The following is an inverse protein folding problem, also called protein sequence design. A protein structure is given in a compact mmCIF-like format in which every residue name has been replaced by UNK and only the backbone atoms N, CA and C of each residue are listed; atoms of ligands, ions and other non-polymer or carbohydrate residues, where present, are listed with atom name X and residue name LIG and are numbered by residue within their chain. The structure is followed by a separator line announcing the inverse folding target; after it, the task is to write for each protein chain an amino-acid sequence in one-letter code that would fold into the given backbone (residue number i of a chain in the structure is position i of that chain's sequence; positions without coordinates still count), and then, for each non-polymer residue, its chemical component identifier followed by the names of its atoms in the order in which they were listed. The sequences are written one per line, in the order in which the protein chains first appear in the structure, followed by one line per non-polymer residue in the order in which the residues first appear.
data_IF_444479806802
#
_entry.id   IF_444479806802
#
_cell.length_a   1.000
_cell.length_b   1.000
_cell.length_c   1.000
_cell.angle_alpha   90.00
_cell.angle_beta   90.00
_cell.angle_gamma   90.00
#
_symmetry.space_group_name_H-M   'P 1'
#
loop_
_entity.id
_entity.type
_entity.pdbx_description
1 polymer ?
#
# COMPACT_ATOMS: atom_id res chain seq x y z
N UNK A 1 -21.51 -17.23 5.31
CA UNK A 1 -21.25 -17.88 3.82
C UNK A 1 -21.82 -16.76 3.33
N UNK A 2 -22.15 -15.57 3.36
CA UNK A 2 -22.10 -14.42 2.77
C UNK A 2 -21.46 -12.91 2.91
N UNK A 3 -20.76 -12.33 3.73
CA UNK A 3 -19.92 -11.44 3.57
C UNK A 3 -19.01 -11.53 2.87
N UNK A 4 -17.91 -13.30 2.75
CA UNK A 4 -16.50 -12.70 2.39
C UNK A 4 -16.69 -12.84 0.30
N UNK A 5 -18.07 -12.81 -0.25
CA UNK A 5 -18.35 -12.59 -1.45
C UNK A 5 -18.73 -10.92 -1.98
N UNK A 6 -19.27 -10.79 -0.63
CA UNK A 6 -19.75 -8.93 -1.05
C UNK A 6 -18.09 -8.27 -0.66
N UNK A 7 -17.35 -8.69 0.31
CA UNK A 7 -15.41 -7.86 0.43
C UNK A 7 -14.71 -7.94 -0.55
N UNK A 8 -14.88 -9.31 -1.22
CA UNK A 8 -13.95 -9.58 -2.55
C UNK A 8 -13.49 -8.04 -3.56
N UNK A 9 -14.96 -8.06 -4.26
CA UNK A 9 -14.92 -6.56 -5.37
C UNK A 9 -14.78 -5.40 -4.69
N UNK A 10 -15.00 -5.35 -3.16
CA UNK A 10 -14.65 -3.92 -2.63
C UNK A 10 -12.90 -3.71 -2.36
N UNK A 11 -12.40 -4.89 -1.95
CA UNK A 11 -10.84 -5.10 -1.43
C UNK A 11 -10.08 -5.38 -3.31
N UNK A 12 -11.11 -5.47 -4.43
CA UNK A 12 -10.44 -5.15 -5.91
C UNK A 12 -11.07 -3.70 -6.37
N UNK A 13 -11.61 -3.16 -5.38
CA UNK A 13 -11.95 -1.70 -6.00
C UNK A 13 -10.88 -0.99 -5.16
N UNK A 14 -10.83 -1.12 -3.84
CA UNK A 14 -10.11 -0.45 -3.10
C UNK A 14 -8.26 -0.59 -3.30
N UNK A 15 -8.10 -1.70 -3.81
CA UNK A 15 -6.88 -1.88 -4.70
C UNK A 15 -6.41 -1.49 -5.95
N UNK A 16 -7.20 -1.71 -6.71
CA UNK A 16 -7.31 -0.55 -8.20
C UNK A 16 -7.33 0.91 -7.56
N UNK A 17 -7.87 1.30 -7.14
CA UNK A 17 -8.01 2.61 -6.84
C UNK A 17 -6.38 3.03 -5.96
N UNK A 18 -5.89 1.94 -5.19
CA UNK A 18 -4.40 3.09 -4.31
C UNK A 18 -3.64 2.47 -6.16
N UNK A 19 -3.28 1.32 -6.29
CA UNK A 19 -2.37 0.78 -7.09
C UNK A 19 -2.39 2.06 -8.57
N UNK A 20 -3.49 2.25 -8.95
CA UNK A 20 -3.66 3.25 -10.21
C UNK A 20 -3.58 4.75 -9.55
N UNK A 21 -3.71 5.23 -8.41
CA UNK A 21 -3.01 6.48 -7.65
C UNK A 21 -1.77 6.44 -7.07
N UNK A 22 -1.20 5.79 -7.42
CA UNK A 22 0.47 5.43 -6.92
C UNK A 22 1.28 6.53 -7.95
N UNK A 23 1.16 6.30 -9.52
CA UNK A 23 1.55 7.44 -10.41
C UNK A 23 0.90 8.29 -11.13
N UNK A 24 -0.42 8.22 -10.69
CA UNK A 24 -1.35 9.26 -10.92
C UNK A 24 -0.96 10.52 -10.24
N UNK A 25 -1.36 10.89 -8.63
CA UNK A 25 -1.84 11.48 -7.97
C UNK A 25 -1.92 11.04 -6.35
N UNK A 26 -1.26 11.81 -5.95
CA UNK A 26 -0.51 11.41 -4.11
C UNK A 26 -2.38 11.55 -3.61
N UNK A 27 -2.97 12.07 -3.96
CA UNK A 27 -4.46 12.27 -3.70
C UNK A 27 -5.40 11.14 -3.98
N UNK A 28 -5.41 10.49 -5.07
CA UNK A 28 -5.57 9.17 -5.47
C UNK A 28 -5.19 7.78 -4.21
N UNK A 29 -3.87 8.39 -4.29
CA UNK A 29 -2.87 6.98 -3.16
C UNK A 29 -3.52 6.75 -1.89
N UNK A 30 -3.79 8.15 -1.46
CA UNK A 30 -4.07 8.44 -0.03
C UNK A 30 -5.25 8.07 0.28
N UNK A 31 -6.41 8.32 -0.74
CA UNK A 31 -8.03 7.77 -0.66
C UNK A 31 -7.80 6.30 -0.95
N UNK A 32 -7.43 5.77 -1.77
CA UNK A 32 -6.81 4.11 -1.98
C UNK A 32 -6.27 3.52 -0.82
N UNK A 33 -5.33 4.35 -0.02
CA UNK A 33 -4.88 3.78 1.28
C UNK A 33 -5.62 3.43 2.56
N UNK A 34 -6.96 4.80 2.26
CA UNK A 34 -8.23 4.91 3.78
C UNK A 34 -8.67 3.90 2.68
N UNK A 35 -9.19 3.62 2.00
CA UNK A 35 -9.82 2.17 1.65
C UNK A 35 -9.42 0.79 1.56
N UNK A 36 -8.72 1.06 1.23
CA UNK A 36 -7.80 -0.57 2.04
C UNK A 36 -7.69 -0.73 3.54
N UNK A 37 -7.21 0.43 4.69
CA UNK A 37 -7.19 0.14 6.01
C UNK A 37 -8.79 -0.06 6.26
N UNK A 38 -10.03 0.73 5.84
CA UNK A 38 -11.27 0.23 5.53
C UNK A 38 -11.74 -1.33 5.13
N UNK A 39 -11.13 -1.50 4.47
CA UNK A 39 -11.75 -2.75 4.14
C UNK A 39 -10.81 -3.95 5.05
N UNK A 40 -9.62 -3.89 4.86
CA UNK A 40 -8.81 -4.75 6.09
C UNK A 40 -9.01 -4.73 7.60
N UNK A 41 -10.17 -3.26 8.01
CA UNK A 41 -10.79 -3.43 9.50
C UNK A 41 -12.24 -4.28 9.29
N UNK A 42 -12.81 -4.26 8.21
CA UNK A 42 -14.08 -5.03 7.50
C UNK A 42 -13.72 -6.11 7.21
N UNK A 43 -12.76 -6.53 6.57
CA UNK A 43 -12.80 -8.11 5.91
C UNK A 43 -13.08 -9.29 7.10
N UNK A 44 -11.72 -9.20 8.45
CA UNK A 44 -12.32 -9.73 9.72
C UNK A 44 -11.09 -10.98 9.15
N UNK A 45 -10.80 -11.94 9.48
CA UNK A 45 -9.65 -12.79 9.71
C UNK A 45 -8.38 -12.64 9.49
N UNK A 46 -8.27 -12.14 10.99
CA UNK A 46 -7.12 -11.46 11.68
C UNK A 46 -5.92 -12.53 11.61
N UNK A 47 -6.68 -13.55 11.83
CA UNK A 47 -5.68 -14.75 12.12
C UNK A 47 -4.94 -14.87 10.84
N UNK A 48 -5.78 -15.13 10.04
CA UNK A 48 -5.60 -15.68 8.35
C UNK A 48 -4.51 -14.58 7.67
N UNK A 49 -4.39 -13.09 7.74
CA UNK A 49 -4.06 -12.52 7.79
C UNK A 49 -2.85 -12.14 8.54
N UNK A 50 -2.36 -12.37 9.45
CA UNK A 50 -1.05 -12.93 10.40
C UNK A 50 -0.23 -13.69 9.36
N UNK A 51 -0.70 -15.32 9.66
CA UNK A 51 -0.16 -16.05 8.53
C UNK A 51 -0.31 -15.53 7.81
N UNK A 52 -0.57 -14.88 6.23
CA UNK A 52 0.02 -14.07 5.25
C UNK A 52 0.84 -13.82 5.10
N UNK A 53 1.17 -12.36 6.17
CA UNK A 53 2.08 -11.71 6.57
C UNK A 53 3.45 -12.36 6.64
N UNK A 54 3.26 -13.60 7.90
CA UNK A 54 4.39 -14.62 8.16
C UNK A 54 4.54 -15.25 7.26
N UNK A 55 4.16 -15.73 6.44
CA UNK A 55 4.08 -16.89 5.68
C UNK A 55 5.07 -15.98 3.88
N UNK A 56 4.80 -14.73 3.68
CA UNK A 56 5.25 -14.24 3.19
C UNK A 56 7.03 -13.48 3.06
N UNK A 57 7.82 -13.95 2.36
CA UNK A 57 9.51 -14.03 2.49
C UNK A 57 10.06 -12.40 2.38
N UNK A 58 9.14 -11.58 1.75
CA UNK A 58 9.41 -10.06 1.65
C UNK A 58 9.11 -9.50 2.58
N UNK A 59 8.06 -10.32 3.78
CA UNK A 59 7.49 -9.42 5.23
C UNK A 59 8.73 -9.51 6.31
N UNK A 60 9.81 -10.35 6.57
CA UNK A 60 11.00 -10.03 7.37
C UNK A 60 11.83 -9.07 6.69
N UNK A 61 12.16 -8.56 5.45
CA UNK A 61 13.11 -7.59 4.85
C UNK A 61 12.49 -6.36 5.03
N UNK A 62 10.93 -5.97 4.82
CA UNK A 62 10.60 -4.95 5.07
C UNK A 62 10.66 -4.62 6.69
N UNK A 63 10.29 -5.43 7.24
CA UNK A 63 9.93 -5.13 9.34
C UNK A 63 11.73 -4.46 9.82
N UNK A 64 12.41 -5.53 9.03
CA UNK A 64 13.70 -5.40 9.89
C UNK A 64 14.39 -3.92 9.04
N UNK A 65 13.97 -3.20 7.66
CA UNK A 65 14.11 -1.67 7.04
C UNK A 65 13.41 -0.74 8.05
N UNK A 66 12.28 -1.19 8.34
CA UNK A 66 10.81 -0.33 9.35
C UNK A 66 11.94 0.28 10.89
N UNK A 67 11.99 -0.80 11.24
CA UNK A 67 13.17 -1.19 12.42
C UNK A 67 14.38 -0.74 12.76
N UNK A 68 15.10 -0.83 11.60
CA UNK A 68 16.20 -0.20 11.34
C UNK A 68 16.22 1.55 11.39
N UNK A 69 15.19 1.74 10.63
CA UNK A 69 14.67 3.33 10.59
C UNK A 69 14.37 3.68 11.82
N UNK A 70 13.82 3.51 13.06
CA UNK A 70 12.84 3.20 13.79
C UNK A 70 14.27 3.34 14.90
N UNK A 71 15.55 2.63 14.74
CA UNK A 71 16.66 2.80 15.97
C UNK A 71 17.38 4.26 15.33
N UNK A 72 17.54 3.95 14.24
CA UNK A 72 18.17 5.15 13.49
C UNK A 72 17.74 6.66 13.85
N UNK A 73 15.98 6.74 13.63
CA UNK A 73 15.36 8.09 14.38
C UNK A 73 15.38 8.14 15.88
N UNK A 74 15.88 6.76 16.79
CA UNK A 74 16.35 7.30 18.00
C UNK A 74 17.26 7.38 18.57
N UNK A 75 18.45 7.29 17.89
CA UNK A 75 19.87 7.49 17.75
C UNK A 75 20.36 8.96 16.92
N UNK A 76 19.28 9.59 16.48
CA UNK A 76 19.39 10.35 15.24
C UNK A 76 20.06 11.72 16.33
N UNK A 77 20.86 12.98 15.85
CA UNK A 77 21.17 14.06 16.96
C UNK A 77 20.93 15.22 16.14
N UNK A 78 19.90 14.78 14.85
CA UNK A 78 19.24 16.17 14.34
C UNK A 78 18.26 16.62 14.74
N UNK A 79 17.73 17.64 14.03
CA UNK A 79 16.32 18.70 14.50
C UNK A 79 15.17 17.57 14.34
N UNK A 80 14.32 17.80 15.18
CA UNK A 80 12.93 16.79 15.56
C UNK A 80 12.27 16.63 14.17
N UNK A 81 11.84 18.02 13.55
CA UNK A 81 10.77 18.23 12.43
C UNK A 81 11.76 17.35 11.06
N UNK A 82 12.64 17.06 10.98
CA UNK A 82 13.83 16.88 10.22
C UNK A 82 13.51 15.28 10.50
N UNK A 83 13.84 14.47 11.33
CA UNK A 83 13.71 13.03 12.04
C UNK A 83 12.09 12.62 11.91
N UNK A 84 11.04 13.56 12.07
CA UNK A 84 9.65 13.22 12.05
C UNK A 84 9.31 13.43 10.48
N UNK A 85 10.07 13.68 9.77
CA UNK A 85 9.31 13.39 8.46
C UNK A 85 10.28 12.66 7.85
N UNK A 86 11.28 11.94 8.05
CA UNK A 86 11.78 10.87 7.84
C UNK A 86 11.48 10.10 7.78
N UNK A 87 11.15 9.77 9.41
CA UNK A 87 10.34 8.20 10.19
C UNK A 87 8.84 8.44 9.29
N UNK A 88 8.06 9.35 8.93
CA UNK A 88 6.77 9.27 8.32
C UNK A 88 6.95 8.19 7.11
N UNK A 89 8.15 8.24 6.13
CA UNK A 89 8.83 8.34 4.72
C UNK A 89 8.12 6.34 5.13
N UNK A 90 9.16 6.41 6.54
CA UNK A 90 9.59 4.82 6.48
C UNK A 90 8.07 4.11 7.21
N UNK A 91 7.55 4.62 7.96
CA UNK A 91 6.21 4.41 8.35
C UNK A 91 5.30 3.55 7.14
N UNK A 92 5.59 4.05 6.14
CA UNK A 92 5.22 3.68 5.07
C UNK A 92 4.50 2.45 4.51
N UNK A 93 6.49 1.93 4.97
CA UNK A 93 6.49 0.63 4.44
C UNK A 93 5.64 -0.48 5.36
N UNK A 94 4.77 0.33 6.66
CA UNK A 94 3.95 -0.88 7.33
C UNK A 94 2.49 -0.73 6.24
N UNK A 95 2.29 -0.19 5.41
CA UNK A 95 1.10 -0.21 4.79
C UNK A 95 1.55 -1.44 3.94
N UNK A 96 2.58 -1.82 3.34
CA UNK A 96 3.46 -2.96 2.77
C UNK A 96 2.44 -4.43 3.43
N UNK A 97 2.56 -4.33 4.95
CA UNK A 97 1.66 -5.63 5.64
C UNK A 97 0.28 -5.38 5.29
N UNK A 98 -0.24 -4.42 5.41
CA UNK A 98 -2.11 -4.32 5.19
C UNK A 98 -2.03 -4.66 3.55
N UNK A 99 -1.31 -4.12 2.87
CA UNK A 99 -1.69 -4.76 1.27
C UNK A 99 -1.58 -6.13 1.05
N UNK A 100 -0.25 -7.08 1.62
CA UNK A 100 -0.29 -8.27 1.35
C UNK A 100 -1.05 -9.46 2.47
N UNK A 101 -1.43 -8.60 2.96
CA UNK A 101 -2.73 -9.88 3.87
C UNK A 101 -4.01 -9.35 3.19
N UNK A 102 -4.48 -8.31 2.49
CA UNK A 102 -5.64 -8.17 1.95
C UNK A 102 -5.86 -9.37 0.36
N UNK A 103 -3.96 -9.17 -0.53
CA UNK A 103 -4.13 -9.64 -1.61
C UNK A 103 -3.87 -11.02 -1.38
N UNK A 104 -5.08 -11.93 -1.88
CA UNK A 104 -5.41 -13.42 -1.14
C UNK A 104 -5.15 -14.50 -2.27
N UNK A 105 -5.72 -13.93 -3.60
CA UNK A 105 -5.59 -14.33 -4.78
C UNK A 105 -5.01 -14.03 -6.14
N UNK A 106 -4.42 -14.61 -7.35
CA UNK A 106 -3.89 -14.32 -7.97
C UNK A 106 -4.79 -13.30 -9.03
N UNK A 107 -5.90 -13.56 -9.17
CA UNK A 107 -6.93 -12.43 -9.52
C UNK A 107 -6.72 -11.00 -8.46
N UNK A 108 -6.18 -10.81 -7.61
CA UNK A 108 -5.88 -9.58 -6.60
C UNK A 108 -4.98 -9.28 -7.17
N UNK A 109 -3.68 -10.12 -7.43
CA UNK A 109 -2.53 -9.62 -7.88
C UNK A 109 -2.87 -8.71 -9.56
N UNK A 110 -3.63 -10.16 -10.32
CA UNK A 110 -3.63 -9.52 -11.57
C UNK A 110 -3.97 -8.04 -11.58
N UNK A 111 -5.06 -8.09 -11.17
CA UNK A 111 -5.89 -6.44 -10.90
C UNK A 111 -5.02 -5.75 -10.21
N UNK A 112 -4.45 -5.27 -9.38
CA UNK A 112 -3.28 -4.73 -8.92
C UNK A 112 -2.73 -4.10 -9.62
N UNK A 113 -1.88 -5.09 -10.55
CA UNK A 113 -0.85 -4.84 -11.78
C UNK A 113 -1.17 -4.33 -12.65
N UNK A 114 -2.26 -4.65 -13.55
CA UNK A 114 -2.95 -3.94 -14.35
C UNK A 114 -3.63 -2.07 -13.97
N UNK A 115 -3.97 -1.92 -12.86
CA UNK A 115 -4.49 -0.74 -12.48
C UNK A 115 -3.16 0.20 -12.03
N UNK A 116 -1.83 -0.51 -11.83
CA UNK A 116 -0.30 0.18 -11.99
C UNK A 116 -0.32 0.52 -12.91
N UNK A 117 -0.20 -0.53 -14.14
CA UNK A 117 -0.02 -0.32 -15.50
C UNK A 117 -0.77 0.83 -16.35
N UNK A 118 -1.83 0.75 -15.68
CA UNK A 118 -2.88 1.90 -16.51
C UNK A 118 -2.60 3.07 -15.78
N UNK A 119 -2.41 3.03 -14.88
CA UNK A 119 -2.05 4.37 -14.16
C UNK A 119 -0.73 5.28 -14.55
N UNK A 120 0.14 4.05 -14.09
CA UNK A 120 1.90 4.43 -15.49
C UNK A 120 1.39 4.99 -16.37
N UNK A 121 0.57 4.23 -17.46
CA UNK A 121 -0.09 5.14 -19.06
C UNK A 121 -0.81 6.35 -19.26
N UNK A 122 -1.23 6.14 -17.77
CA UNK A 122 -2.30 7.97 -17.81
C UNK A 122 -0.82 8.80 -17.40
N UNK A 123 -0.43 8.79 -16.64
CA UNK A 123 0.88 9.74 -16.11
C UNK A 123 1.74 10.12 -17.08
N UNK A 124 2.08 9.20 -17.77
CA UNK A 124 2.92 9.41 -19.12
C UNK A 124 2.63 10.43 -20.15
N UNK A 125 1.08 9.45 -20.63
CA UNK A 125 0.41 10.58 -21.61
C UNK A 125 -0.20 12.02 -20.52
N UNK A 126 -0.47 12.31 -19.30
CA UNK A 126 -0.56 13.52 -18.73
C UNK A 126 0.94 14.47 -18.91
N UNK A 127 2.13 13.92 -18.30
CA UNK A 127 3.05 14.36 -18.63
C UNK A 127 3.48 14.92 -20.28
N UNK A 128 3.22 13.79 -20.88
CA UNK A 128 3.13 14.47 -22.65
C UNK A 128 2.74 15.64 -23.22
N UNK A 129 1.42 15.62 -22.98
CA UNK A 129 0.76 16.77 -22.49
C UNK A 129 1.18 17.85 -21.88
N UNK A 130 1.51 18.34 -20.72
CA UNK A 130 2.13 19.20 -20.28
C UNK A 130 3.59 20.19 -20.47
N UNK A 131 4.37 18.81 -21.00
CA UNK A 131 5.21 19.42 -21.99
C UNK A 131 5.46 19.70 -23.17
N UNK A 132 4.13 19.18 -23.96
CA UNK A 132 4.16 19.83 -25.41
C UNK A 132 3.07 21.15 -25.83
N UNK A 133 2.28 21.25 -24.26
CA UNK A 133 1.55 22.53 -24.26
C UNK A 133 2.01 24.07 -23.52
#
# INVERSE_FOLDING_TARGET
MKLSRLINPITLASLGLLFLGIPVSRALASVGMGLVLFTWLVSGDYKGKWQRIRENPLSLPVFLLWLLTFVASLWSVGDWTTIEKQFFIYVRLLWFFLILSLIQSQQHKKWAWWAFCAGCAINVVMGLVNTYM
#
